data_IF_222287157455
#
_entry.id   IF_222287157455
#
_cell.length_a   1.000
_cell.length_b   1.000
_cell.length_c   1.000
_cell.angle_alpha   90.00
_cell.angle_beta   90.00
_cell.angle_gamma   90.00
#
_symmetry.space_group_name_H-M   'P 1'
#
loop_
_entity.id
_entity.type
_entity.pdbx_description
1 polymer ?
#
# COMPACT_ATOMS: atom_id res chain seq x y z
N UNK A 1 1.72 3.03 20.71
CA UNK A 1 2.53 2.15 21.37
C UNK A 1 3.61 2.03 20.28
N UNK A 2 4.50 2.94 20.14
CA UNK A 2 5.48 2.99 18.91
C UNK A 2 6.71 2.37 19.15
N UNK A 3 7.49 1.37 18.48
CA UNK A 3 8.84 0.53 18.37
C UNK A 3 9.59 0.70 19.41
N UNK A 4 10.01 2.34 18.85
CA UNK A 4 11.04 3.05 20.11
C UNK A 4 10.59 3.01 21.72
N UNK A 5 8.94 3.35 21.61
CA UNK A 5 8.34 3.36 22.76
C UNK A 5 8.41 2.33 23.97
N UNK A 6 8.20 0.95 22.67
CA UNK A 6 8.10 -0.64 23.73
C UNK A 6 9.34 -1.71 23.99
N UNK A 7 10.19 -0.71 22.97
CA UNK A 7 11.87 -1.47 23.47
C UNK A 7 12.38 -0.61 23.67
N UNK A 8 11.77 0.98 24.91
CA UNK A 8 12.82 1.80 25.39
C UNK A 8 13.72 2.39 24.91
N UNK A 9 14.20 2.34 23.86
CA UNK A 9 14.67 3.99 22.64
C UNK A 9 14.46 4.98 22.87
N UNK A 10 15.04 5.44 22.63
CA UNK A 10 14.95 6.93 21.55
C UNK A 10 14.46 6.81 20.01
N UNK A 11 13.56 7.61 19.54
CA UNK A 11 12.90 7.26 18.31
C UNK A 11 13.87 7.88 17.47
N UNK A 12 14.92 8.89 17.93
CA UNK A 12 15.97 9.82 16.80
C UNK A 12 16.96 8.48 16.75
N UNK A 13 17.15 6.97 17.46
CA UNK A 13 17.92 6.00 17.10
C UNK A 13 17.65 5.27 15.88
N UNK A 14 16.21 4.98 15.97
CA UNK A 14 15.20 4.41 14.96
C UNK A 14 15.15 5.63 13.45
N UNK A 15 15.41 6.75 13.52
CA UNK A 15 15.20 7.68 13.00
C UNK A 15 16.90 7.59 12.16
N UNK A 16 17.63 7.71 13.21
CA UNK A 16 19.47 7.53 12.27
C UNK A 16 19.48 6.59 11.77
N UNK A 17 19.26 5.65 12.13
CA UNK A 17 19.11 3.76 11.68
C UNK A 17 18.87 3.89 9.87
N UNK A 18 17.79 5.00 9.99
CA UNK A 18 16.89 5.15 8.40
C UNK A 18 15.78 3.93 8.42
N UNK A 19 15.17 3.47 9.81
CA UNK A 19 14.07 2.92 9.29
C UNK A 19 12.94 3.75 10.32
N UNK A 20 11.75 3.47 9.81
CA UNK A 20 10.45 3.49 10.53
C UNK A 20 10.01 2.93 11.81
N UNK A 21 9.84 4.14 12.61
CA UNK A 21 9.57 3.93 13.92
C UNK A 21 7.67 3.29 13.99
N UNK A 22 7.54 2.29 13.73
CA UNK A 22 6.40 1.76 13.42
C UNK A 22 5.48 1.60 14.44
N UNK A 23 4.56 1.67 14.61
CA UNK A 23 3.23 1.57 15.43
C UNK A 23 2.59 0.26 15.74
N UNK A 24 2.95 -0.28 17.12
CA UNK A 24 1.81 -1.79 17.04
C UNK A 24 0.36 -1.56 17.64
N UNK A 25 -0.22 -0.43 17.19
CA UNK A 25 -1.22 -0.48 17.17
C UNK A 25 -2.46 -0.55 15.92
N UNK A 26 -1.66 -0.11 14.82
CA UNK A 26 -1.99 -0.15 13.33
C UNK A 26 -0.81 -0.26 12.60
N UNK A 27 -0.98 -0.50 11.39
CA UNK A 27 -0.12 -0.09 10.06
C UNK A 27 -0.02 1.27 9.76
N UNK A 28 0.78 1.69 9.24
CA UNK A 28 1.20 3.39 8.86
C UNK A 28 0.74 3.05 7.60
N UNK A 29 0.48 4.12 6.78
CA UNK A 29 0.21 3.77 5.72
C UNK A 29 1.28 4.02 4.36
N UNK A 30 2.42 3.50 4.81
CA UNK A 30 3.39 3.46 3.79
C UNK A 30 3.29 2.27 2.86
N UNK A 31 3.99 2.31 1.92
CA UNK A 31 4.36 1.11 0.95
C UNK A 31 5.71 1.36 0.23
N UNK A 32 6.27 -0.23 0.20
CA UNK A 32 8.00 -0.26 -0.39
C UNK A 32 7.35 -0.04 -2.09
N UNK A 33 8.30 0.95 -2.32
CA UNK A 33 8.07 1.05 -4.05
C UNK A 33 9.20 0.57 -4.79
N UNK A 34 8.93 -0.27 -5.51
CA UNK A 34 10.71 -0.89 -6.08
C UNK A 34 11.18 0.22 -7.27
N UNK A 35 10.55 1.23 -7.37
CA UNK A 35 11.28 1.75 -8.69
C UNK A 35 12.04 3.08 -7.70
N UNK A 36 12.14 3.15 -5.87
CA UNK A 36 13.06 3.30 -5.37
C UNK A 36 14.37 2.79 -5.10
N UNK A 37 14.05 1.16 -5.08
CA UNK A 37 14.92 0.35 -5.06
C UNK A 37 16.04 0.66 -6.23
N UNK A 38 15.17 0.49 -7.69
CA UNK A 38 16.14 0.64 -8.79
C UNK A 38 16.81 2.12 -8.89
N UNK A 39 16.10 3.15 -8.56
CA UNK A 39 17.15 4.40 -8.39
C UNK A 39 18.21 4.46 -7.53
N UNK A 40 17.92 3.67 -6.70
CA UNK A 40 19.08 4.15 -5.76
C UNK A 40 20.79 3.66 -5.93
N UNK A 41 21.66 4.19 -5.09
CA UNK A 41 22.91 4.36 -5.59
C UNK A 41 23.35 2.95 -4.51
N UNK A 42 22.51 2.64 -3.76
CA UNK A 42 23.14 1.76 -2.61
C UNK A 42 23.31 0.64 -3.26
N UNK A 43 24.81 0.00 -2.92
CA UNK A 43 25.22 -1.62 -3.65
C UNK A 43 23.82 -2.69 -3.24
N UNK A 44 23.95 -2.42 -2.57
CA UNK A 44 22.67 -3.60 -1.60
C UNK A 44 21.51 -3.41 -2.29
N UNK A 45 20.60 -2.27 -2.64
CA UNK A 45 19.67 -2.05 -3.15
C UNK A 45 19.93 -2.47 -4.61
N UNK A 46 20.85 -2.26 -5.40
CA UNK A 46 20.83 -2.69 -6.83
C UNK A 46 20.92 -4.32 -6.64
N UNK A 47 21.57 -4.86 -5.99
CA UNK A 47 21.61 -6.16 -5.73
C UNK A 47 19.91 -6.77 -5.39
N UNK A 48 19.37 -6.04 -4.27
CA UNK A 48 17.57 -6.54 -4.39
C UNK A 48 17.00 -6.50 -5.64
N UNK A 49 17.21 -5.21 -6.34
CA UNK A 49 16.86 -4.84 -7.51
C UNK A 49 17.06 -6.17 -8.62
N UNK A 50 18.18 -6.45 -8.79
CA UNK A 50 18.56 -7.56 -9.45
C UNK A 50 17.97 -9.14 -8.97
N UNK A 51 18.05 -9.25 -7.48
CA UNK A 51 17.02 -10.27 -7.11
C UNK A 51 15.71 -10.43 -7.65
N UNK A 52 14.94 -9.24 -7.55
CA UNK A 52 13.55 -9.09 -7.63
C UNK A 52 13.45 -9.02 -9.25
N UNK A 53 14.48 -8.61 -10.35
CA UNK A 53 14.31 -9.12 -11.77
C UNK A 53 14.90 -10.50 -12.17
N UNK A 54 15.50 -10.76 -11.39
CA UNK A 54 15.68 -12.46 -11.52
C UNK A 54 14.99 -13.70 -11.13
N UNK A 55 13.77 -13.16 -9.97
CA UNK A 55 12.82 -13.85 -9.74
C UNK A 55 11.26 -13.49 -10.78
N UNK A 56 11.29 -12.64 -10.96
CA UNK A 56 10.61 -12.58 -12.54
C UNK A 56 10.61 -12.90 -13.61
N UNK A 57 11.93 -13.06 -14.28
CA UNK A 57 12.61 -13.74 -15.07
C UNK A 57 12.48 -15.11 -15.22
N UNK A 58 12.15 -15.79 -13.44
CA UNK A 58 11.78 -17.14 -13.44
C UNK A 58 10.45 -17.40 -13.67
N UNK A 59 9.56 -16.57 -13.06
CA UNK A 59 8.28 -16.50 -13.46
C UNK A 59 7.62 -16.62 -14.83
N UNK A 60 8.63 -15.76 -15.68
CA UNK A 60 8.01 -15.92 -17.15
C UNK A 60 8.56 -17.14 -17.41
N UNK A 61 9.95 -17.79 -17.18
CA UNK A 61 9.96 -18.72 -17.71
C UNK A 61 9.36 -19.85 -17.43
N UNK A 62 8.89 -20.09 -16.24
CA UNK A 62 7.93 -21.16 -15.78
C UNK A 62 6.51 -20.85 -16.40
N UNK A 63 5.72 -19.58 -16.52
CA UNK A 63 4.77 -19.48 -17.18
C UNK A 63 4.66 -19.70 -18.76
N UNK A 64 5.64 -19.97 -19.34
CA UNK A 64 5.86 -20.20 -20.71
C UNK A 64 5.60 -21.83 -20.77
N UNK A 65 6.30 -22.38 -20.14
CA UNK A 65 5.96 -23.95 -20.26
C UNK A 65 5.36 -24.25 -19.67
N UNK A 66 3.66 -23.80 -19.00
CA UNK A 66 2.71 -24.12 -18.38
C UNK A 66 3.16 -24.33 -16.90
N UNK A 67 2.09 -24.46 -16.10
CA UNK A 67 2.24 -24.35 -14.89
C UNK A 67 0.70 -25.72 -14.25
N UNK A 68 1.11 -26.44 -13.50
CA UNK A 68 0.25 -27.32 -12.65
C UNK A 68 -0.16 -26.03 -11.48
N UNK A 69 -1.74 -26.39 -10.84
CA UNK A 69 -1.83 -25.73 -9.43
C UNK A 69 -0.96 -25.84 -8.38
N UNK A 70 -0.09 -26.60 -7.99
CA UNK A 70 0.67 -26.58 -6.83
C UNK A 70 1.60 -25.76 -7.30
N UNK A 71 2.19 -25.79 -8.60
CA UNK A 71 3.70 -24.71 -8.90
C UNK A 71 2.85 -23.45 -8.90
N UNK A 72 1.82 -23.05 -9.44
CA UNK A 72 1.17 -21.79 -9.57
C UNK A 72 0.89 -21.47 -7.69
N UNK A 73 0.86 -22.12 -7.02
CA UNK A 73 0.41 -22.05 -5.19
C UNK A 73 2.05 -21.74 -5.28
N UNK A 74 3.05 -22.20 -5.53
CA UNK A 74 4.25 -22.36 -5.03
C UNK A 74 5.22 -20.91 -5.23
N UNK A 75 4.43 -20.67 -6.15
CA UNK A 75 5.72 -19.70 -7.03
C UNK A 75 5.06 -18.10 -7.06
N UNK A 76 3.63 -18.32 -7.46
CA UNK A 76 2.36 -16.77 -7.89
C UNK A 76 1.78 -16.44 -6.29
N UNK A 77 1.32 -17.27 -5.52
CA UNK A 77 1.00 -16.99 -4.37
C UNK A 77 2.24 -16.67 -3.00
N UNK A 78 1.46 -15.46 -2.92
CA UNK A 78 2.49 -14.37 -1.91
C UNK A 78 1.34 -14.26 -0.20
N UNK A 79 1.90 -14.84 0.84
CA UNK A 79 1.31 -14.51 1.85
C UNK A 79 1.50 -12.81 2.46
N UNK A 80 0.97 -12.37 2.80
CA UNK A 80 1.12 -10.96 3.40
C UNK A 80 2.25 -11.48 4.51
N UNK A 81 2.87 -10.61 4.76
CA UNK A 81 3.89 -10.28 5.49
C UNK A 81 3.65 -9.09 6.67
N UNK A 82 2.95 -9.36 7.70
CA UNK A 82 2.09 -8.28 8.56
C UNK A 82 3.41 -7.94 9.54
N UNK A 83 4.13 -8.21 9.63
CA UNK A 83 5.58 -7.88 10.93
C UNK A 83 6.19 -6.89 10.43
N UNK A 84 6.03 -5.81 8.92
CA UNK A 84 6.30 -4.92 9.23
C UNK A 84 5.68 -3.52 9.67
N UNK A 85 4.44 -3.91 9.72
CA UNK A 85 3.34 -2.76 10.20
C UNK A 85 3.33 -1.75 9.37
N UNK A 86 3.35 -2.30 8.08
CA UNK A 86 3.45 -1.22 6.81
C UNK A 86 2.20 -1.66 6.21
N UNK A 87 1.15 -0.57 5.62
CA UNK A 87 -0.20 -0.84 4.96
C UNK A 87 -1.64 0.00 5.38
N UNK A 88 -2.57 -0.73 5.13
CA UNK A 88 -3.36 -0.34 5.41
C UNK A 88 -4.21 -1.18 6.33
N UNK A 89 -3.44 -2.35 6.74
CA UNK A 89 -4.54 -2.90 8.03
C UNK A 89 -4.87 -1.93 9.27
N UNK A 90 -6.30 -1.77 9.69
CA UNK A 90 -6.68 -1.20 10.98
C UNK A 90 -6.49 -1.73 12.72
N UNK A 91 -6.67 -3.42 12.21
CA UNK A 91 -7.21 -4.36 13.45
C UNK A 91 -5.47 -5.38 13.30
N UNK A 92 -4.56 -4.88 13.71
CA UNK A 92 -3.11 -5.54 13.83
C UNK A 92 -2.77 -5.80 12.83
N UNK A 93 -1.92 -6.87 12.27
CA UNK A 93 -0.77 -6.89 11.21
C UNK A 93 -1.57 -7.81 10.39
N UNK A 94 -2.52 -7.74 10.00
CA UNK A 94 -3.04 -9.03 9.22
C UNK A 94 -4.46 -8.32 8.05
N UNK A 95 -3.92 -7.89 7.31
CA UNK A 95 -4.58 -8.00 5.66
C UNK A 95 -5.37 -9.12 4.97
N UNK A 96 -5.58 -9.37 3.53
CA UNK A 96 -5.88 -10.03 2.58
C UNK A 96 -4.41 -10.60 1.78
N UNK A 97 -3.82 -11.41 2.26
CA UNK A 97 -2.71 -12.51 1.45
C UNK A 97 -3.21 -11.81 -0.22
N UNK A 98 -2.55 -11.94 -1.37
CA UNK A 98 -2.01 -12.10 -2.67
C UNK A 98 -2.89 -13.24 -3.09
N UNK A 99 -4.03 -13.68 -2.78
CA UNK A 99 -4.74 -14.87 -2.95
C UNK A 99 -4.70 -15.39 -4.51
N UNK A 100 -5.25 -16.38 -4.89
CA UNK A 100 -5.29 -17.42 -5.69
C UNK A 100 -5.55 -16.61 -7.05
N UNK A 101 -6.70 -15.76 -6.66
CA UNK A 101 -7.37 -14.94 -7.46
C UNK A 101 -5.99 -14.00 -8.56
N UNK A 102 -5.33 -13.59 -7.73
CA UNK A 102 -3.82 -12.42 -8.59
C UNK A 102 -3.11 -13.39 -8.58
N UNK A 103 -2.76 -14.19 -8.10
CA UNK A 103 -1.74 -15.56 -8.53
C UNK A 103 -2.19 -15.57 -10.09
N UNK A 104 -3.05 -15.87 -10.35
CA UNK A 104 -3.45 -16.55 -11.84
C UNK A 104 -3.38 -14.95 -13.13
N UNK A 105 -4.12 -14.11 -12.34
CA UNK A 105 -3.61 -12.46 -12.54
C UNK A 105 -2.04 -12.27 -13.12
N UNK A 106 -1.60 -12.43 -12.10
CA UNK A 106 -0.19 -12.59 -12.53
C UNK A 106 0.38 -13.73 -13.36
N UNK A 107 -0.06 -14.47 -13.49
CA UNK A 107 0.38 -15.60 -14.22
C UNK A 107 0.26 -15.23 -15.36
N UNK A 108 -1.27 -15.10 -15.98
CA UNK A 108 -1.61 -14.41 -16.83
C UNK A 108 -1.09 -13.34 -17.70
N UNK A 109 -0.43 -12.33 -16.90
CA UNK A 109 -0.22 -11.36 -17.25
C UNK A 109 1.59 -11.07 -17.30
N UNK A 110 2.39 -11.90 -16.84
CA UNK A 110 3.66 -12.35 -16.58
C UNK A 110 4.20 -11.64 -17.90
N UNK A 111 3.75 -12.48 -18.71
CA UNK A 111 4.64 -12.19 -20.12
C UNK A 111 4.72 -10.78 -21.16
N UNK A 112 3.42 -10.20 -20.51
CA UNK A 112 3.69 -8.24 -20.52
C UNK A 112 4.52 -7.58 -19.89
N UNK A 113 4.44 -7.85 -18.66
CA UNK A 113 5.64 -7.24 -18.28
C UNK A 113 7.18 -7.37 -18.00
N UNK A 114 7.72 -8.57 -19.20
CA UNK A 114 8.64 -8.88 -19.31
C UNK A 114 8.99 -7.73 -20.85
N UNK A 115 10.37 -6.90 -20.20
CA UNK A 115 10.86 -5.99 -21.41
C UNK A 115 11.75 -6.75 -22.51
N UNK A 116 10.47 -7.17 -23.93
CA UNK A 116 11.25 -7.67 -24.92
C UNK A 116 11.62 -6.64 -25.74
N UNK A 117 11.40 -5.47 -25.78
CA UNK A 117 11.31 -4.22 -27.28
C UNK A 117 12.76 -3.19 -26.52
N UNK A 118 13.50 -3.72 -25.50
CA UNK A 118 14.81 -2.48 -25.26
C UNK A 118 14.63 -1.03 -25.23
N UNK A 119 12.94 -1.05 -24.67
CA UNK A 119 12.78 0.13 -24.83
C UNK A 119 13.08 1.03 -22.74
N UNK A 120 12.92 -0.03 -22.20
CA UNK A 120 13.38 0.86 -20.80
C UNK A 120 14.83 0.01 -20.59
N UNK A 121 15.02 0.76 -19.40
CA UNK A 121 16.35 0.19 -18.57
C UNK A 121 16.66 -0.73 -17.95
N UNK A 122 15.88 -1.55 -17.30
CA UNK A 122 15.24 -2.99 -16.90
C UNK A 122 13.80 -3.02 -16.82
N UNK A 123 13.41 -4.55 -16.37
CA UNK A 123 11.85 -5.11 -15.99
C UNK A 123 11.63 -4.21 -15.09
N UNK A 124 10.12 -3.93 -14.95
CA UNK A 124 9.56 -2.80 -13.52
C UNK A 124 7.99 -4.40 -13.59
N UNK A 125 8.47 -4.34 -12.41
CA UNK A 125 7.24 -5.50 -11.68
C UNK A 125 5.93 -4.53 -11.62
N UNK A 126 5.87 -3.59 -11.53
CA UNK A 126 4.97 -2.48 -11.19
C UNK A 126 4.04 -2.43 -12.85
N UNK A 127 4.79 -2.51 -13.81
CA UNK A 127 4.45 -2.82 -15.10
C UNK A 127 2.73 -3.47 -15.23
N UNK A 128 2.94 -4.41 -14.39
CA UNK A 128 1.45 -5.53 -14.31
C UNK A 128 0.39 -4.87 -13.59
N UNK A 129 0.78 -3.80 -12.75
CA UNK A 129 -0.60 -3.03 -12.76
C UNK A 129 -1.18 -1.79 -13.24
N UNK A 130 -0.30 -1.47 -14.39
CA UNK A 130 -0.75 -0.89 -15.24
C UNK A 130 -1.90 -1.27 -15.98
N UNK A 131 -2.11 -2.90 -16.24
CA UNK A 131 -2.75 -3.64 -17.08
C UNK A 131 -3.99 -3.74 -16.05
N UNK A 132 -3.77 -3.66 -14.43
CA UNK A 132 -4.94 -4.40 -13.20
C UNK A 132 -5.61 -3.09 -13.20
N UNK A 133 -7.27 -3.16 -13.29
CA UNK A 133 -7.96 -2.22 -12.80
C UNK A 133 -8.79 -2.87 -11.35
N UNK A 134 -7.51 -2.25 -9.94
CA UNK A 134 -7.90 -2.14 -8.69
C UNK A 134 -6.71 -1.97 -8.40
N UNK A 135 -6.98 -1.41 -6.40
CA UNK A 135 -5.69 -1.21 -5.67
C UNK A 135 -4.26 -1.57 -5.93
N UNK A 136 -3.68 -1.31 -6.71
CA UNK A 136 -2.24 -1.46 -7.48
C UNK A 136 -1.41 -1.78 -5.98
N UNK A 137 -1.21 -0.90 -5.62
CA UNK A 137 -0.42 -0.44 -4.49
C UNK A 137 0.09 -1.54 -3.34
N UNK A 138 -0.59 -2.01 -2.35
CA UNK A 138 -0.72 -2.64 -1.31
C UNK A 138 -0.02 -4.13 -2.06
N UNK A 139 -0.57 -4.26 -3.17
CA UNK A 139 -0.19 -5.80 -4.08
C UNK A 139 1.34 -5.19 -4.58
N UNK A 140 1.71 -4.42 -5.03
CA UNK A 140 3.51 -4.09 -5.29
C UNK A 140 4.25 -4.69 -4.56
N UNK A 141 3.59 -3.77 -3.04
CA UNK A 141 3.99 -3.69 -2.05
C UNK A 141 4.48 -5.47 -1.38
N UNK A 142 3.22 -5.66 -1.09
CA UNK A 142 3.42 -7.27 -0.86
C UNK A 142 4.14 -8.01 -1.25
N UNK A 143 4.14 -7.93 -2.58
CA UNK A 143 5.29 -8.68 -3.61
C UNK A 143 6.77 -8.59 -3.34
N UNK A 144 7.12 -7.23 -3.42
CA UNK A 144 7.93 -6.83 -3.21
C UNK A 144 8.71 -7.11 -1.73
N UNK A 145 8.00 -6.94 -0.62
CA UNK A 145 7.80 -7.40 0.56
C UNK A 145 8.40 -8.87 0.70
N UNK A 146 7.26 -9.86 0.45
CA UNK A 146 8.44 -11.18 -0.03
C UNK A 146 9.42 -11.69 -0.59
N UNK A 147 9.49 -10.93 -1.91
CA UNK A 147 10.90 -11.00 -2.50
C UNK A 147 12.15 -10.40 -1.41
N UNK A 148 12.34 -9.75 -0.82
CA UNK A 148 13.36 -8.80 -0.07
C UNK A 148 13.13 -8.90 1.45
N UNK A 149 12.38 -10.35 2.09
CA UNK A 149 12.12 -10.54 3.47
C UNK A 149 13.32 -10.91 3.54
N UNK A 150 14.02 -11.60 3.36
CA UNK A 150 15.78 -11.92 3.69
C UNK A 150 16.45 -10.77 4.22
N UNK A 151 16.33 -9.46 3.20
CA UNK A 151 16.77 -8.28 3.22
C UNK A 151 16.43 -7.60 5.06
N UNK A 152 15.32 -7.47 4.72
CA UNK A 152 14.16 -6.68 5.98
C UNK A 152 14.65 -7.71 7.03
N UNK A 153 14.98 -8.39 7.17
CA UNK A 153 15.23 -9.46 8.15
C UNK A 153 16.69 -8.83 8.92
N UNK A 154 17.82 -9.04 7.73
CA UNK A 154 18.97 -9.01 7.96
C UNK A 154 19.04 -7.28 8.55
N UNK A 155 18.36 -6.91 7.78
CA UNK A 155 18.87 -5.55 8.45
C UNK A 155 18.16 -4.68 9.70
N UNK A 156 16.92 -5.55 9.96
CA UNK A 156 16.45 -5.68 11.50
C UNK A 156 17.43 -6.39 12.57
N UNK A 157 17.75 -7.53 11.81
CA UNK A 157 18.61 -8.12 12.82
C UNK A 157 20.28 -7.43 13.15
N UNK A 158 20.63 -6.77 12.12
CA UNK A 158 21.63 -5.79 12.74
C UNK A 158 21.03 -4.35 13.53
N UNK A 159 19.80 -4.12 13.41
CA UNK A 159 19.42 -2.77 14.22
C UNK A 159 18.97 -3.53 15.56
N UNK A 160 18.82 -4.56 15.51
CA UNK A 160 18.22 -5.03 17.07
C UNK A 160 19.83 -5.39 17.77
N UNK A 161 20.87 -6.30 17.13
CA UNK A 161 21.87 -5.86 18.30
C UNK A 161 23.10 -5.46 18.19
N UNK A 162 22.30 -3.81 17.78
CA UNK A 162 23.33 -3.01 18.20
C UNK A 162 22.53 -1.71 19.09
N UNK A 163 21.23 -1.73 19.17
CA UNK A 163 20.42 -1.25 19.72
C UNK A 163 19.52 -1.61 20.62
N UNK A 164 18.91 -2.63 21.12
CA UNK A 164 18.19 -3.40 21.50
C UNK A 164 18.74 -4.54 22.83
N UNK A 165 18.08 -4.28 23.84
CA UNK A 165 18.41 -4.96 24.65
C UNK A 165 18.44 -6.85 24.62
N UNK A 166 19.17 -7.47 25.15
CA UNK A 166 18.69 -9.46 24.47
C UNK A 166 17.27 -9.77 25.02
N UNK A 167 17.24 -9.28 26.04
CA UNK A 167 15.76 -9.95 26.69
C UNK A 167 14.63 -9.76 25.55
N UNK A 168 14.80 -8.54 24.09
CA UNK A 168 13.75 -8.39 23.16
C UNK A 168 14.07 -8.95 22.34
N UNK A 169 15.37 -9.76 22.13
CA UNK A 169 15.50 -10.49 20.81
C UNK A 169 15.63 -11.70 21.05
N UNK A 170 15.04 -12.45 20.24
CA UNK A 170 14.95 -14.41 20.07
C UNK A 170 14.88 -14.36 18.98
N UNK A 171 15.64 -15.78 18.45
CA UNK A 171 15.95 -16.36 17.33
C UNK A 171 14.50 -16.75 16.34
N UNK A 172 14.21 -16.79 15.70
CA UNK A 172 13.14 -16.79 14.87
C UNK A 172 13.34 -17.87 13.53
N UNK A 173 12.82 -19.16 13.47
CA UNK A 173 12.80 -19.75 11.86
C UNK A 173 11.77 -18.78 11.16
N UNK A 174 12.50 -18.11 10.26
CA UNK A 174 11.31 -17.19 9.19
C UNK A 174 11.18 -17.83 8.08
N UNK A 175 10.26 -18.38 7.67
CA UNK A 175 9.75 -18.84 6.67
C UNK A 175 9.58 -18.07 4.93
N UNK A 176 10.09 -18.90 4.16
CA UNK A 176 9.94 -17.83 2.73
C UNK A 176 11.10 -16.59 3.06
N UNK A 177 12.40 -17.15 3.62
CA UNK A 177 13.09 -15.60 3.83
C UNK A 177 13.75 -15.50 2.40
N UNK A 178 14.41 -16.44 1.70
CA UNK A 178 14.91 -16.20 0.02
C UNK A 178 14.65 -17.22 -0.88
N UNK A 179 14.56 -16.88 -2.17
CA UNK A 179 14.38 -18.07 -3.48
C UNK A 179 15.55 -18.49 -3.83
N UNK A 180 15.35 -19.96 -3.77
CA UNK A 180 16.73 -20.38 -4.04
C UNK A 180 16.57 -21.13 -5.29
N UNK A 181 17.21 -20.70 -6.67
CA UNK A 181 17.32 -21.23 -7.88
C UNK A 181 17.50 -22.51 -8.19
N UNK A 182 18.24 -23.22 -7.60
CA UNK A 182 18.65 -24.23 -7.95
C UNK A 182 17.45 -25.28 -7.30
N UNK A 183 16.71 -25.04 -5.95
CA UNK A 183 15.77 -26.09 -5.51
C UNK A 183 13.92 -25.23 -6.30
N UNK A 184 14.52 -24.23 -6.70
CA UNK A 184 13.01 -23.76 -7.32
C UNK A 184 12.04 -23.44 -6.22
N UNK A 185 12.60 -23.07 -5.63
CA UNK A 185 11.64 -23.51 -3.67
C UNK A 185 12.57 -21.72 -3.16
N UNK A 186 10.97 -21.60 -2.48
CA UNK A 186 11.66 -20.21 -1.08
C UNK A 186 12.44 -21.13 -0.31
N UNK A 187 13.27 -20.59 0.80
CA UNK A 187 13.80 -21.30 1.74
C UNK A 187 13.76 -20.86 3.05
N UNK A 188 13.74 -21.48 3.89
CA UNK A 188 13.58 -20.80 5.53
C UNK A 188 14.88 -20.60 6.12
N UNK A 189 15.07 -19.34 6.52
CA UNK A 189 16.16 -18.63 7.42
C UNK A 189 16.60 -18.50 9.13
N UNK A 190 16.98 -19.02 10.00
CA UNK A 190 17.46 -18.47 11.19
C UNK A 190 17.38 -16.87 11.15
N UNK A 191 16.86 -16.02 11.76
CA UNK A 191 17.40 -14.86 12.45
C UNK A 191 17.46 -14.16 13.49
N UNK A 192 17.94 -13.69 14.58
CA UNK A 192 18.16 -13.01 15.79
C UNK A 192 17.08 -11.49 15.85
N UNK A 193 15.38 -11.85 15.61
CA UNK A 193 14.81 -10.57 15.41
C UNK A 193 14.12 -9.70 16.97
N UNK A 194 13.75 -8.89 16.92
CA UNK A 194 13.04 -8.25 18.31
C UNK A 194 11.50 -8.78 17.88
N UNK A 195 10.77 -9.00 19.36
CA UNK A 195 9.63 -9.09 19.42
C UNK A 195 8.68 -8.93 19.99
N UNK A 196 7.56 -8.81 19.56
CA UNK A 196 6.43 -8.30 20.27
C UNK A 196 5.56 -9.89 20.90
N UNK A 197 4.88 -9.65 22.32
CA UNK A 197 4.06 -10.87 22.80
C UNK A 197 2.53 -10.36 22.87
N UNK A 198 1.95 -11.04 21.99
CA UNK A 198 0.42 -10.97 21.88
C UNK A 198 -0.25 -11.30 22.71
N UNK A 199 -1.27 -10.81 22.69
CA UNK A 199 -2.36 -10.50 24.08
C UNK A 199 -2.27 -12.15 24.27
N UNK A 200 -1.87 -13.49 22.99
CA UNK A 200 -2.53 -14.52 23.38
C UNK A 200 -0.95 -15.25 24.25
N UNK A 201 0.13 -14.44 24.51
CA UNK A 201 1.36 -14.52 24.63
C UNK A 201 2.27 -15.42 23.94
N UNK A 202 1.59 -15.79 22.45
CA UNK A 202 2.25 -15.78 21.64
C UNK A 202 3.61 -14.81 21.33
N UNK A 203 5.05 -14.98 21.07
CA UNK A 203 6.14 -14.08 20.50
C UNK A 203 5.97 -14.64 18.76
N UNK A 204 5.62 -12.53 18.23
CA UNK A 204 6.17 -12.56 17.28
C UNK A 204 6.80 -11.51 16.69
N UNK A 205 7.74 -11.93 15.89
CA UNK A 205 8.84 -11.15 14.97
C UNK A 205 8.87 -9.67 14.53
N UNK A 206 9.16 -8.82 15.11
CA UNK A 206 9.16 -7.52 13.77
C UNK A 206 9.96 -7.29 12.72
N UNK A 207 9.44 -6.28 12.29
CA UNK A 207 10.60 -6.24 10.50
C UNK A 207 10.44 -4.93 10.26
N UNK A 208 12.06 -4.23 10.91
CA UNK A 208 12.12 -2.42 10.13
C UNK A 208 12.18 -2.88 8.80
N UNK A 209 11.40 -1.39 8.20
CA UNK A 209 12.21 -1.32 6.78
C UNK A 209 12.61 0.51 6.76
N UNK A 210 13.48 0.21 6.18
CA UNK A 210 14.16 1.41 5.52
C UNK A 210 13.67 2.50 4.63
N UNK A 211 13.15 4.03 5.23
CA UNK A 211 12.41 4.92 5.01
C UNK A 211 12.65 5.15 3.47
N UNK A 212 13.92 4.80 3.00
CA UNK A 212 14.22 5.26 2.12
C UNK A 212 13.77 4.64 0.22
N UNK A 213 13.24 3.36 0.63
CA UNK A 213 11.80 2.64 -0.34
C UNK A 213 10.72 3.09 0.17
N UNK A 214 10.32 3.59 0.61
CA UNK A 214 8.75 3.63 1.06
C UNK A 214 8.03 5.23 0.54
N UNK A 215 6.78 4.39 0.00
CA UNK A 215 6.10 5.61 -0.39
C UNK A 215 4.53 5.89 -0.25
N UNK A 216 3.94 6.64 0.26
CA UNK A 216 2.98 7.17 1.04
C UNK A 216 1.48 6.54 0.38
N UNK A 217 1.45 6.91 -1.21
CA UNK A 217 0.48 6.67 -2.30
C UNK A 217 0.32 5.90 -3.22
N UNK A 218 0.17 6.27 -4.88
CA UNK A 218 0.72 4.84 -5.61
C UNK A 218 2.20 5.09 -5.77
N UNK A 219 2.52 3.62 -6.43
CA UNK A 219 3.97 3.69 -6.64
C UNK A 219 4.50 4.18 -8.31
N UNK A 220 5.81 4.65 -8.28
CA UNK A 220 6.08 5.08 -9.13
C UNK A 220 5.25 5.41 -10.77
N UNK A 221 5.42 4.05 -10.70
CA UNK A 221 4.46 3.23 -12.10
C UNK A 221 3.14 2.85 -11.68
N UNK A 222 2.52 3.78 -12.15
CA UNK A 222 1.09 3.88 -11.62
C UNK A 222 0.28 4.25 -13.17
N UNK A 223 -1.24 3.96 -12.88
CA UNK A 223 -2.04 4.19 -13.59
C UNK A 223 -2.33 5.49 -14.23
N UNK A 224 -2.57 6.17 -13.32
CA UNK A 224 -2.88 7.42 -12.91
C UNK A 224 -1.90 8.28 -13.51
N UNK A 225 -0.60 7.75 -13.50
CA UNK A 225 0.07 8.93 -13.46
C UNK A 225 0.28 8.77 -15.01
N UNK A 226 0.24 7.25 -15.79
CA UNK A 226 0.86 7.21 -17.11
C UNK A 226 -0.33 7.68 -17.75
N UNK A 227 -1.57 8.34 -17.55
CA UNK A 227 -2.99 9.00 -18.31
C UNK A 227 -2.24 9.94 -18.24
N UNK A 228 -1.68 10.81 -16.90
CA UNK A 228 -1.32 12.21 -16.28
C UNK A 228 -0.49 12.71 -17.21
N UNK A 229 0.65 12.13 -17.40
CA UNK A 229 1.87 12.16 -18.21
C UNK A 229 1.84 11.74 -19.94
N UNK A 230 0.25 11.49 -20.21
CA UNK A 230 0.33 11.27 -22.20
C UNK A 230 1.17 11.90 -22.60
N UNK A 231 1.20 13.40 -22.66
CA UNK A 231 2.22 13.86 -23.32
C UNK A 231 3.20 13.91 -23.50
N UNK A 232 3.96 14.00 -22.08
CA UNK A 232 5.75 13.21 -22.14
C UNK A 232 6.28 12.16 -22.65
N UNK A 233 5.15 10.96 -22.40
CA UNK A 233 5.32 9.74 -22.96
C UNK A 233 5.04 9.69 -24.57
N UNK A 234 4.18 10.57 -24.84
CA UNK A 234 3.79 10.62 -26.44
C UNK A 234 5.23 11.13 -26.81
N UNK A 235 6.06 12.05 -26.15
CA UNK A 235 7.42 12.81 -26.92
C UNK A 235 8.23 11.90 -26.66
N UNK A 236 8.31 10.91 -25.69
CA UNK A 236 9.36 9.74 -25.76
C UNK A 236 9.73 8.48 -26.63
N UNK A 237 8.40 8.49 -27.68
CA UNK A 237 8.50 7.49 -28.91
C UNK A 237 9.37 8.08 -29.68
N UNK A 238 10.23 7.22 -30.19
CA UNK A 238 11.52 7.15 -30.68
C UNK A 238 10.80 6.44 -32.14
N UNK A 239 9.63 5.31 -32.04
CA UNK A 239 9.38 5.30 -33.26
C UNK A 239 8.31 6.07 -34.03
N UNK A 240 8.84 6.59 -35.27
CA UNK A 240 8.28 7.91 -36.40
C UNK A 240 7.04 7.40 -36.54
N UNK A 241 6.71 5.86 -36.85
CA UNK A 241 5.47 5.69 -37.18
C UNK A 241 4.02 5.25 -35.76
N UNK A 242 4.75 4.88 -34.90
CA UNK A 242 4.02 4.90 -33.80
C UNK A 242 3.46 6.23 -33.24
N UNK A 243 4.70 6.82 -33.13
CA UNK A 243 4.35 8.41 -32.79
C UNK A 243 3.28 9.13 -33.65
N UNK A 244 3.47 9.00 -34.99
CA UNK A 244 2.31 9.51 -36.11
C UNK A 244 0.90 9.21 -36.31
N UNK A 245 0.86 7.80 -35.49
CA UNK A 245 -0.06 7.36 -35.04
C UNK A 245 -0.73 7.32 -34.40
N UNK A 246 -0.13 7.91 -33.09
CA UNK A 246 -0.97 7.87 -31.53
C UNK A 246 -1.61 9.79 -31.65
N UNK A 247 -0.57 10.34 -32.56
CA UNK A 247 -0.75 11.42 -32.52
C UNK A 247 -2.51 12.30 -33.50
N UNK A 248 -2.51 11.70 -34.38
CA UNK A 248 -3.14 11.25 -35.15
C UNK A 248 -4.62 10.80 -34.53
N UNK A 249 -4.97 9.48 -34.54
CA UNK A 249 -5.88 8.78 -33.43
C UNK A 249 -6.42 10.21 -32.03
N UNK A 250 -5.24 10.67 -31.67
CA UNK A 250 -5.52 11.74 -30.88
C UNK A 250 -6.66 13.32 -31.35
N UNK A 251 -5.70 13.64 -32.28
CA UNK A 251 -6.46 14.60 -32.91
C UNK A 251 -7.93 14.33 -33.55
N UNK A 252 -8.16 13.21 -34.50
CA UNK A 252 -9.27 12.36 -34.37
C UNK A 252 -10.21 12.52 -33.76
N UNK A 253 -9.82 11.83 -32.42
CA UNK A 253 -11.06 11.95 -31.44
C UNK A 253 -11.20 13.44 -30.73
N UNK A 254 -10.01 14.02 -30.65
CA UNK A 254 -10.77 15.71 -30.45
C UNK A 254 -11.62 16.41 -31.49
N UNK A 255 -11.74 16.39 -32.69
CA UNK A 255 -12.23 16.33 -33.74
C UNK A 255 -13.87 16.08 -33.58
N UNK A 256 -14.01 14.65 -33.63
CA UNK A 256 -14.96 14.15 -33.47
C UNK A 256 -15.87 14.91 -32.05
N UNK A 257 -15.16 14.76 -31.10
CA UNK A 257 -15.69 15.62 -29.74
C UNK A 257 -16.06 16.76 -30.17
N UNK A 258 -15.46 18.05 -30.84
CA UNK A 258 -15.61 19.43 -31.21
C UNK A 258 -16.83 19.42 -32.25
N UNK A 259 -16.88 18.62 -32.70
CA UNK A 259 -18.09 18.69 -34.14
C UNK A 259 -19.28 18.01 -32.98
N UNK A 260 -19.40 17.06 -32.42
CA UNK A 260 -20.37 17.00 -31.55
C UNK A 260 -20.75 17.90 -30.67
N UNK A 261 -19.86 19.09 -30.41
CA UNK A 261 -20.39 19.77 -29.25
C UNK A 261 -20.57 20.98 -30.54
N UNK A 262 -20.45 21.02 -31.67
CA UNK A 262 -20.82 22.11 -32.75
C UNK A 262 -22.55 21.83 -32.75
N UNK A 263 -22.58 20.55 -33.12
CA UNK A 263 -24.04 19.92 -33.75
C UNK A 263 -25.10 20.51 -32.14
N UNK A 264 -24.48 19.84 -30.83
CA UNK A 264 -25.50 20.14 -29.93
C UNK A 264 -25.57 22.02 -29.26
N UNK A 265 -25.16 22.43 -30.33
CA UNK A 265 -24.89 24.33 -29.87
C UNK A 265 -23.94 24.21 -28.08
N UNK A 266 -23.07 23.38 -27.81
CA UNK A 266 -22.29 23.46 -26.43
C UNK A 266 -21.13 24.01 -26.99
N UNK A 267 -20.46 25.10 -25.39
CA UNK A 267 -19.28 25.23 -25.87
C UNK A 267 -17.93 23.93 -25.44
N UNK A 268 -17.18 24.23 -26.62
CA UNK A 268 -16.01 23.12 -25.87
C UNK A 268 -15.39 23.82 -24.67
N UNK A 269 -14.84 23.09 -24.02
CA UNK A 269 -13.82 23.59 -22.70
C UNK A 269 -12.64 22.90 -22.76
N UNK A 270 -11.87 23.51 -21.78
CA UNK A 270 -10.62 22.23 -22.06
C UNK A 270 -10.31 21.45 -20.98
N UNK A 271 -10.80 21.02 -19.90
CA UNK A 271 -11.00 20.10 -19.38
C UNK A 271 -11.38 18.87 -20.01
N UNK A 272 -12.64 19.64 -20.84
CA UNK A 272 -13.65 18.06 -21.55
C UNK A 272 -12.28 17.71 -23.08
N UNK A 273 -11.63 18.54 -23.47
CA UNK A 273 -10.45 18.38 -24.39
C UNK A 273 -9.89 17.38 -24.10
N UNK A 274 -8.69 17.64 -22.55
CA UNK A 274 -7.69 16.91 -21.81
C UNK A 274 -8.13 15.32 -21.48
N UNK A 275 -9.57 15.37 -21.17
CA UNK A 275 -10.19 14.20 -21.18
C UNK A 275 -10.46 13.46 -22.41
N UNK A 276 -10.57 14.00 -23.45
CA UNK A 276 -10.62 13.11 -24.49
C UNK A 276 -9.63 12.44 -24.88
N UNK A 277 -8.56 13.16 -24.60
CA UNK A 277 -7.07 12.87 -25.35
C UNK A 277 -6.66 11.85 -24.14
N UNK A 278 -7.06 12.05 -23.33
CA UNK A 278 -6.42 10.26 -21.85
C UNK A 278 -7.25 9.64 -22.21
N UNK A 279 -8.95 9.40 -23.10
CA UNK A 279 -9.71 8.58 -23.09
C UNK A 279 -9.05 7.42 -24.18
N UNK A 280 -8.55 8.48 -25.35
CA UNK A 280 -8.04 8.09 -26.42
C UNK A 280 -6.65 7.43 -26.25
N UNK A 281 -6.02 8.33 -25.45
CA UNK A 281 -4.49 7.24 -25.19
C UNK A 281 -4.62 6.20 -24.55
N UNK A 282 -5.75 5.90 -23.45
CA UNK A 282 -6.03 5.11 -23.20
C UNK A 282 -6.36 3.66 -23.90
N UNK A 283 -7.06 4.09 -24.91
CA UNK A 283 -8.07 2.78 -25.72
C UNK A 283 -6.30 2.36 -26.54
N UNK A 284 -5.57 3.66 -27.17
CA UNK A 284 -4.37 3.31 -28.00
C UNK A 284 -3.19 2.32 -26.97
N UNK A 285 -3.25 2.26 -25.65
CA UNK A 285 -2.18 1.71 -25.19
C UNK A 285 -2.63 0.25 -24.62
N UNK A 286 -4.01 -0.26 -24.85
CA UNK A 286 -4.67 -1.62 -25.06
C UNK A 286 -4.11 -2.35 -26.15
N UNK A 287 -4.02 -1.31 -27.21
CA UNK A 287 -3.90 -2.17 -28.70
C UNK A 287 -2.28 -1.98 -28.97
N UNK A 288 -1.79 -0.86 -28.57
CA UNK A 288 -0.16 -0.80 -28.66
C UNK A 288 0.37 -1.06 -26.79
N UNK A 289 0.81 -1.79 -26.17
CA UNK A 289 1.00 -2.20 -25.53
C UNK A 289 2.32 -1.33 -24.55
N UNK A 290 3.00 -1.25 -25.70
CA UNK A 290 4.42 -0.99 -25.28
C UNK A 290 4.73 1.12 -25.32
N UNK A 291 3.39 1.35 -25.41
CA UNK A 291 2.98 3.14 -24.71
C UNK A 291 3.55 2.87 -23.12
N UNK A 292 2.99 1.42 -22.56
CA UNK A 292 3.73 1.17 -21.29
C UNK A 292 4.99 1.79 -21.11
N UNK A 293 5.49 1.15 -21.79
CA UNK A 293 7.10 1.14 -21.96
C UNK A 293 7.88 2.33 -22.36
N UNK A 294 7.20 3.20 -22.87
CA UNK A 294 7.60 4.51 -22.94
C UNK A 294 7.28 5.40 -22.15
N UNK A 295 6.26 5.26 -20.85
CA UNK A 295 5.63 5.82 -19.85
C UNK A 295 7.08 5.13 -18.55
N UNK A 296 7.51 4.02 -18.64
CA UNK A 296 8.27 3.43 -17.89
C UNK A 296 9.62 4.36 -17.54
N UNK A 297 10.10 4.52 -18.68
CA UNK A 297 11.37 4.56 -19.76
C UNK A 297 11.21 6.45 -19.30
N UNK A 298 9.91 7.19 -19.49
CA UNK A 298 9.82 8.26 -18.77
C UNK A 298 10.97 8.15 -17.21
N UNK A 299 9.78 7.44 -16.50
CA UNK A 299 9.76 7.38 -15.43
C UNK A 299 11.18 7.04 -14.92
N UNK A 300 12.23 6.14 -15.34
CA UNK A 300 13.48 5.80 -15.41
C UNK A 300 13.83 7.14 -15.55
N UNK A 301 13.82 8.11 -16.38
CA UNK A 301 14.86 9.29 -16.73
C UNK A 301 14.62 10.30 -15.99
N UNK A 302 13.60 10.05 -14.60
CA UNK A 302 13.17 11.08 -13.69
C UNK A 302 13.67 10.36 -12.88
N UNK A 303 14.71 9.87 -12.14
CA UNK A 303 14.91 9.40 -11.07
C UNK A 303 15.20 10.02 -10.04
N UNK A 304 15.82 11.60 -9.97
CA UNK A 304 15.63 12.41 -8.42
C UNK A 304 13.97 13.11 -8.43
N UNK A 305 13.51 13.34 -9.40
CA UNK A 305 11.83 13.83 -9.15
C UNK A 305 11.11 12.95 -8.59
N UNK A 306 11.23 11.61 -9.19
CA UNK A 306 10.76 10.21 -8.15
C UNK A 306 11.05 10.04 -6.61
N UNK A 307 12.77 10.12 -6.76
CA UNK A 307 13.00 9.80 -5.28
C UNK A 307 12.54 11.18 -4.35
N UNK A 308 12.98 12.07 -4.71
CA UNK A 308 12.36 13.27 -4.29
C UNK A 308 11.25 13.25 -4.13
N UNK A 309 10.10 13.19 -4.55
CA UNK A 309 8.85 13.47 -4.35
C UNK A 309 8.11 12.26 -3.35
N UNK A 310 8.73 11.38 -3.31
CA UNK A 310 8.35 9.71 -2.46
C UNK A 310 8.87 10.12 -1.09
N UNK A 311 10.29 10.50 -0.91
CA UNK A 311 10.63 11.03 0.21
C UNK A 311 10.08 12.30 0.58
N UNK A 312 9.87 13.41 0.22
CA UNK A 312 8.56 14.15 0.62
C UNK A 312 7.01 13.73 1.05
N UNK A 313 6.96 12.60 0.30
CA UNK A 313 5.10 12.29 1.12
C UNK A 313 5.82 11.14 2.01
N UNK A 314 7.04 10.77 1.85
CA UNK A 314 6.92 9.76 3.33
C UNK A 314 7.54 10.42 4.59
N UNK A 315 7.93 11.20 4.31
CA UNK A 315 7.93 12.43 5.43
C UNK A 315 7.14 12.37 6.18
N UNK A 316 6.18 13.69 5.24
CA UNK A 316 4.71 14.35 5.45
C UNK A 316 3.64 13.67 6.04
N UNK A 317 3.61 12.09 5.89
CA UNK A 317 2.91 10.98 6.19
C UNK A 317 3.05 10.77 7.13
N UNK A 318 5.01 10.56 8.19
CA UNK A 318 4.83 9.91 9.18
C UNK A 318 5.23 10.65 10.37
N UNK A 319 5.40 11.82 9.92
CA UNK A 319 5.26 13.35 10.64
C UNK A 319 3.80 13.70 11.09
N UNK A 320 2.91 13.98 10.09
CA UNK A 320 1.26 13.80 10.77
C UNK A 320 0.89 12.85 11.68
N UNK A 321 1.43 11.72 10.83
CA UNK A 321 0.60 10.09 11.96
C UNK A 321 1.27 10.36 13.05
N UNK A 322 2.57 10.88 13.09
CA UNK A 322 3.00 10.60 14.79
C UNK A 322 2.21 11.45 15.98
N UNK A 323 2.32 12.98 14.90
CA UNK A 323 1.84 13.85 15.49
C UNK A 323 0.39 13.38 16.06
N UNK A 324 0.02 13.39 15.33
CA UNK A 324 -1.58 13.03 15.45
C UNK A 324 -2.36 12.26 16.31
N UNK A 325 -1.79 10.75 16.32
CA UNK A 325 -1.35 9.63 17.27
C UNK A 325 -1.04 10.09 18.65
N UNK A 326 -0.18 10.50 18.56
CA UNK A 326 0.14 11.22 20.44
C UNK A 326 -0.68 12.12 20.76
N UNK A 327 -1.20 13.16 19.73
CA UNK A 327 -2.35 13.73 20.61
C UNK A 327 -3.62 13.19 21.00
N UNK A 328 -4.07 12.19 19.95
CA UNK A 328 -5.02 11.51 20.42
C UNK A 328 -4.99 10.13 22.09
N UNK A 329 -3.66 10.05 21.92
CA UNK A 329 -3.23 8.87 22.51
C UNK A 329 -2.98 9.68 23.92
N UNK A 330 -2.72 10.85 24.35
CA UNK A 330 -2.38 11.24 25.31
C UNK A 330 -4.12 11.62 25.82
N UNK A 331 -5.31 11.80 25.48
CA UNK A 331 -6.72 12.45 25.65
C UNK A 331 -6.82 11.16 26.08
N UNK A 332 -7.10 9.94 24.84
CA UNK A 332 -7.63 9.09 25.45
C UNK A 332 -7.19 8.21 26.69
N UNK A 333 -5.52 8.20 27.11
CA UNK A 333 -5.56 7.85 28.47
C UNK A 333 -5.54 8.76 29.71
N UNK A 334 -5.32 10.46 29.38
CA UNK A 334 -6.05 11.32 30.22
C UNK A 334 -7.76 10.70 30.52
N UNK A 335 -8.32 10.74 29.74
CA UNK A 335 -9.77 10.84 29.71
C UNK A 335 -10.26 9.04 30.90
N UNK A 336 -9.48 8.44 30.03
CA UNK A 336 -9.30 6.49 30.83
C UNK A 336 -11.13 6.11 30.26
N UNK A 337 -10.78 4.98 29.53
CA UNK A 337 -11.69 4.59 28.84
C UNK A 337 -12.37 3.04 29.64
N UNK A 338 -13.59 3.03 30.22
CA UNK A 338 -14.24 2.21 31.36
C UNK A 338 -14.63 0.79 30.97
N UNK A 339 -13.38 -0.10 30.50
CA UNK A 339 -13.86 -1.53 29.55
C UNK A 339 -14.97 -1.89 30.49
N UNK A 340 -16.14 -2.01 29.86
CA UNK A 340 -17.34 -3.20 30.79
C UNK A 340 -17.50 -4.44 29.85
N UNK A 341 -17.46 -5.45 31.26
CA UNK A 341 -16.66 -6.66 30.40
C UNK A 341 -18.68 -6.99 30.03
N UNK A 342 -18.42 -8.48 29.07
CA UNK A 342 -19.22 -9.04 29.06
C UNK A 342 -20.76 -8.11 28.07
N UNK A 343 -20.32 -7.18 27.37
CA UNK A 343 -21.58 -6.59 26.83
C UNK A 343 -21.56 -6.98 24.89
N UNK A 344 -22.49 -6.88 24.56
CA UNK A 344 -22.53 -7.00 22.82
C UNK A 344 -21.28 -6.33 22.13
N UNK A 345 -20.95 -6.59 21.17
CA UNK A 345 -19.97 -6.18 19.79
C UNK A 345 -20.80 -4.75 19.76
N UNK A 346 -22.22 -4.54 19.26
CA UNK A 346 -22.74 -3.36 19.21
C UNK A 346 -23.08 -2.21 20.07
N UNK A 347 -22.81 -2.68 21.33
CA UNK A 347 -23.08 -1.67 22.86
C UNK A 347 -22.09 -1.03 22.60
N UNK A 348 -20.58 -1.88 22.19
CA UNK A 348 -19.36 -1.73 23.17
C UNK A 348 -18.84 -0.48 21.37
N UNK A 349 -19.15 -0.47 20.38
CA UNK A 349 -19.29 -0.56 19.25
C UNK A 349 -19.72 1.16 19.53
N UNK A 350 -20.86 1.43 20.11
CA UNK A 350 -21.80 2.49 20.44
C UNK A 350 -20.84 3.45 21.29
N UNK A 351 -20.72 2.64 21.96
CA UNK A 351 -19.64 3.28 23.41
C UNK A 351 -18.32 4.11 23.15
N UNK A 352 -17.48 3.02 22.38
CA UNK A 352 -16.20 3.53 22.01
C UNK A 352 -16.55 4.87 20.91
N UNK A 353 -17.73 4.71 19.93
CA UNK A 353 -18.18 6.40 19.34
C UNK A 353 -18.10 7.10 19.92
N UNK A 354 -19.28 6.71 21.05
CA UNK A 354 -19.46 8.29 22.23
C UNK A 354 -18.44 8.77 22.48
N UNK A 355 -17.00 7.64 23.18
CA UNK A 355 -16.48 8.45 23.94
C UNK A 355 -14.88 8.59 22.43
N UNK A 356 -14.95 8.39 21.52
CA UNK A 356 -14.18 9.06 20.60
C UNK A 356 -14.96 10.50 20.21
N UNK A 357 -15.83 10.40 20.19
CA UNK A 357 -17.05 11.95 20.00
C UNK A 357 -16.27 12.78 21.58
N UNK A 358 -16.75 12.29 22.75
CA UNK A 358 -16.12 13.04 23.44
C UNK A 358 -14.97 13.34 23.50
N UNK A 359 -13.95 12.87 23.37
CA UNK A 359 -12.70 13.40 22.96
C UNK A 359 -12.06 14.43 22.08
N UNK A 360 -13.11 14.13 21.06
CA UNK A 360 -12.48 15.09 19.88
C UNK A 360 -13.05 16.38 20.58
N UNK A 361 -14.86 16.27 20.53
CA UNK A 361 -15.51 17.36 20.91
C UNK A 361 -15.19 17.92 22.08
N UNK A 362 -14.89 17.73 23.59
CA UNK A 362 -14.83 18.25 24.29
C UNK A 362 -13.49 18.16 25.21
N UNK A 363 -12.69 17.00 24.53
CA UNK A 363 -11.03 16.95 25.68
C UNK A 363 -10.25 17.66 24.21
N UNK A 364 -10.35 18.61 23.55
CA UNK A 364 -9.40 19.10 22.56
C UNK A 364 -8.49 17.79 21.68
N UNK A 365 -9.43 16.72 21.81
CA UNK A 365 -8.60 15.51 21.22
C UNK A 365 -9.11 16.34 19.14
N UNK A 366 -9.88 17.24 18.86
CA UNK A 366 -10.11 17.91 17.36
C UNK A 366 -8.15 18.14 17.18
N UNK A 367 -7.51 18.44 18.09
CA UNK A 367 -6.43 18.76 17.29
C UNK A 367 -5.79 17.51 16.47
N UNK A 368 -5.91 16.17 16.66
CA UNK A 368 -5.87 15.61 16.26
C UNK A 368 -6.02 15.33 14.65
N UNK A 369 -7.10 16.08 14.37
CA UNK A 369 -7.65 16.20 13.47
C UNK A 369 -6.85 17.26 12.27
N UNK A 370 -6.05 17.83 12.51
CA UNK A 370 -5.25 18.94 11.91
C UNK A 370 -3.85 18.27 11.82
N UNK A 371 -3.11 18.82 10.90
CA UNK A 371 -1.80 18.77 10.47
C UNK A 371 -1.07 19.71 9.91
N UNK A 372 -0.19 20.64 10.36
CA UNK A 372 0.47 22.17 9.74
C UNK A 372 -1.16 22.92 9.63
N UNK A 373 -1.90 23.20 10.51
CA UNK A 373 -3.18 24.09 10.23
C UNK A 373 -4.03 23.60 8.91
N UNK A 374 -4.01 22.77 8.47
CA UNK A 374 -4.78 21.85 7.63
C UNK A 374 -5.51 20.74 8.29
N UNK A 375 -6.91 20.83 8.03
CA UNK A 375 -7.80 19.74 8.78
C UNK A 375 -7.56 18.55 7.52
N UNK A 376 -7.25 17.33 8.41
CA UNK A 376 -7.22 15.79 7.85
C UNK A 376 -8.47 15.58 6.13
N UNK A 377 -7.76 15.62 5.49
CA UNK A 377 -8.62 15.35 3.71
C UNK A 377 -8.76 13.87 3.84
N UNK A 378 -8.18 13.07 4.64
CA UNK A 378 -8.93 11.54 4.04
C UNK A 378 -9.22 11.23 5.23
N UNK A 379 -11.04 10.18 4.64
CA UNK A 379 -11.93 9.64 5.89
C UNK A 379 -10.58 8.25 6.17
N UNK A 380 -9.53 7.88 5.70
CA UNK A 380 -8.50 6.88 6.16
C UNK A 380 -7.46 7.38 7.26
N UNK A 381 -7.76 8.77 7.32
CA UNK A 381 -6.77 9.28 8.40
C UNK A 381 -7.92 9.27 10.19
N UNK A 382 -9.15 10.02 9.93
CA UNK A 382 -9.90 9.80 10.84
C UNK A 382 -10.70 8.18 11.58
N UNK A 383 -10.01 7.38 10.29
CA UNK A 383 -10.44 5.75 11.04
C UNK A 383 -9.41 5.32 11.42
N UNK A 384 -8.02 5.63 11.42
CA UNK A 384 -6.98 5.77 12.10
C UNK A 384 -7.09 6.36 13.53
N UNK A 385 -7.10 7.42 13.63
CA UNK A 385 -7.56 7.59 14.67
C UNK A 385 -8.71 6.92 15.41
N UNK A 386 -9.88 6.64 15.20
CA UNK A 386 -10.68 5.98 15.86
C UNK A 386 -9.85 4.89 16.34
N UNK A 387 -8.65 3.71 15.54
CA UNK A 387 -8.72 3.37 16.08
C UNK A 387 -8.09 2.83 17.12
N UNK A 388 -7.06 4.01 17.49
CA UNK A 388 -6.05 4.09 18.87
C UNK A 388 -7.44 4.12 20.10
N UNK A 389 -8.70 4.23 20.30
CA UNK A 389 -9.91 4.15 21.11
C UNK A 389 -10.21 2.67 21.32
N UNK A 390 -9.63 1.59 20.48
CA UNK A 390 -9.78 0.25 20.50
C UNK A 390 -8.39 -0.42 21.12
N UNK A 391 -7.77 -0.13 21.99
CA UNK A 391 -6.47 -0.25 22.47
C UNK A 391 -6.89 -1.05 23.73
N UNK A 392 -6.40 -1.84 24.06
CA UNK A 392 -6.38 -2.92 24.99
C UNK A 392 -8.00 -3.80 25.05
N UNK A 393 -8.74 -3.73 23.93
CA UNK A 393 -10.42 -4.41 24.02
C UNK A 393 -10.25 -6.06 23.69
N UNK A 394 -10.64 -6.66 23.99
CA UNK A 394 -11.07 -8.09 23.85
C UNK A 394 -11.82 -8.30 22.81
N UNK A 395 -12.82 -7.52 22.32
CA UNK A 395 -13.38 -7.23 20.98
C UNK A 395 -11.86 -7.60 19.71
N UNK A 396 -12.63 -8.19 18.61
CA UNK A 396 -11.90 -8.22 17.39
C UNK A 396 -12.13 -7.66 16.41
N UNK A 397 -11.92 -6.38 15.88
CA UNK A 397 -11.92 -5.31 15.25
C UNK A 397 -11.24 -5.48 14.28
N UNK A 398 -11.38 -5.95 12.55
CA UNK A 398 -11.52 -6.02 11.63
C UNK A 398 -11.79 -4.35 10.50
N UNK A 399 -10.67 -3.91 10.21
CA UNK A 399 -10.79 -3.14 9.26
C UNK A 399 -10.99 -2.97 7.70
N UNK A 400 -11.57 -2.71 6.78
CA UNK A 400 -11.81 -2.85 5.77
C UNK A 400 -11.96 -4.28 5.39
N UNK A 401 -12.80 -5.37 6.32
CA UNK A 401 -12.85 -6.35 5.74
C UNK A 401 -13.88 -6.50 4.55
N UNK A 402 -13.43 -7.08 3.14
CA UNK A 402 -14.07 -7.71 2.37
C UNK A 402 -15.20 -8.60 2.11
N UNK A 403 -16.06 -8.32 2.32
CA UNK A 403 -17.91 -9.19 2.85
C UNK A 403 -18.30 -9.82 1.56
N UNK A 404 -17.72 -9.49 0.39
CA UNK A 404 -18.36 -9.96 -1.30
C UNK A 404 -19.20 -8.84 -1.78
N UNK A 405 -19.39 -7.80 -0.82
CA UNK A 405 -20.48 -6.87 -1.13
C UNK A 405 -20.08 -5.47 -1.15
N UNK A 406 -18.38 -5.10 -0.78
CA UNK A 406 -17.98 -4.00 -0.90
C UNK A 406 -17.27 -4.04 0.46
N UNK A 407 -16.31 -2.74 0.43
CA UNK A 407 -15.73 -2.87 2.17
C UNK A 407 -15.94 -2.09 2.91
N UNK A 408 -16.17 -2.32 4.10
CA UNK A 408 -17.22 -2.05 5.00
C UNK A 408 -15.32 -0.95 5.79
N UNK A 409 -15.85 0.26 6.22
CA UNK A 409 -15.24 0.62 7.55
C UNK A 409 -14.24 -0.22 8.78
N UNK A 410 -14.85 -0.64 9.41
CA UNK A 410 -15.03 -1.55 10.75
C UNK A 410 -16.42 -2.72 10.49
N UNK A 411 -15.42 -3.60 10.88
CA UNK A 411 -16.40 -4.67 11.44
C UNK A 411 -15.61 -4.92 12.86
N UNK A 412 -16.85 -4.78 13.96
CA UNK A 412 -16.59 -5.16 15.45
C UNK A 412 -17.18 -6.48 15.42
N UNK A 413 -16.54 -7.60 16.45
CA UNK A 413 -16.66 -8.55 16.93
C UNK A 413 -16.92 -9.14 17.73
N UNK A 414 -17.21 -9.96 18.46
CA UNK A 414 -17.40 -10.83 19.46
C UNK A 414 -17.87 -12.24 19.52
N UNK A 415 -16.87 -12.91 18.92
CA UNK A 415 -17.40 -14.65 18.47
C UNK A 415 -17.73 -14.28 16.70
N UNK A 416 -18.34 -15.82 16.64
CA UNK A 416 -18.82 -15.91 15.41
C UNK A 416 -20.10 -15.27 14.78
N UNK A 417 -21.07 -14.68 15.69
CA UNK A 417 -22.73 -14.45 15.54
C UNK A 417 -23.07 -13.71 16.01
N UNK A 418 -21.92 -12.17 16.47
CA UNK A 418 -22.21 -11.27 16.90
C UNK A 418 -21.19 -10.03 16.15
N UNK A 419 -21.88 -9.56 15.22
CA UNK A 419 -20.36 -8.56 14.50
C UNK A 419 -21.68 -7.39 13.79
N UNK A 420 -20.50 -5.99 13.73
CA UNK A 420 -21.66 -4.83 13.84
C UNK A 420 -20.32 -4.17 12.94
N UNK A 421 -20.91 -3.87 12.04
CA UNK A 421 -20.39 -2.72 10.95
C UNK A 421 -20.35 -0.82 11.22
N UNK A 422 -19.30 -0.49 11.44
CA UNK A 422 -19.14 1.00 11.35
C UNK A 422 -18.25 1.16 9.73
N UNK A 423 -19.01 2.32 9.74
CA UNK A 423 -19.10 3.07 8.59
C UNK A 423 -18.38 4.83 8.72
N UNK A 424 -17.65 5.47 8.32
CA UNK A 424 -16.93 6.77 8.49
C UNK A 424 -16.97 7.74 6.83
N UNK A 425 -17.96 8.60 6.90
CA UNK A 425 -17.68 9.57 5.89
C UNK A 425 -17.50 11.02 6.31
N UNK A 426 -16.56 11.65 6.00
CA UNK A 426 -16.34 13.45 5.62
C UNK A 426 -17.44 13.91 5.29
N UNK A 427 -17.84 14.85 5.97
CA UNK A 427 -19.13 15.88 5.83
C UNK A 427 -19.07 16.40 4.13
N UNK A 428 -17.45 16.30 3.81
CA UNK A 428 -17.01 17.34 2.65
C UNK A 428 -17.06 15.92 1.36
N UNK A 429 -17.87 14.54 1.67
CA UNK A 429 -17.67 13.77 0.92
C UNK A 429 -18.96 14.19 0.19
N UNK A 430 -18.97 13.86 -1.54
CA UNK A 430 -19.81 14.68 -2.07
C UNK A 430 -21.04 13.31 -1.94
N UNK A 431 -20.56 11.67 -1.96
CA UNK A 431 -21.14 10.64 -1.49
C UNK A 431 -21.71 10.02 -0.07
N UNK A 432 -21.55 11.51 0.73
CA UNK A 432 -22.33 11.24 2.20
C UNK A 432 -24.05 10.72 1.90
N UNK A 433 -24.57 10.77 1.06
CA UNK A 433 -26.01 10.40 0.77
C UNK A 433 -26.13 8.73 0.24
N UNK A 434 -25.02 8.27 0.10
CA UNK A 434 -24.91 6.74 -0.09
C UNK A 434 -24.52 5.92 1.32
N UNK A 435 -24.12 6.71 2.18
CA UNK A 435 -24.01 5.61 3.51
C UNK A 435 -24.94 5.11 3.99
N UNK A 436 -26.20 5.23 4.04
CA UNK A 436 -27.48 4.62 4.28
C UNK A 436 -27.74 3.55 3.18
N UNK A 437 -27.51 3.38 1.77
CA UNK A 437 -27.35 2.37 0.81
C UNK A 437 -26.38 1.42 1.28
N UNK A 438 -25.12 1.81 1.32
CA UNK A 438 -23.81 0.88 1.64
C UNK A 438 -24.52 0.06 2.83
N UNK A 439 -24.38 0.53 3.84
CA UNK A 439 -25.22 -0.19 5.83
C UNK A 439 -26.19 -1.66 5.09
N UNK A 440 -27.32 -0.95 4.06
CA UNK A 440 -28.45 -1.59 3.63
C UNK A 440 -27.80 -3.17 2.59
N UNK A 441 -26.64 -2.76 2.10
CA UNK A 441 -25.99 -3.68 1.22
C UNK A 441 -25.23 -4.92 1.94
N UNK A 442 -24.67 -4.17 3.14
CA UNK A 442 -24.10 -5.10 4.08
C UNK A 442 -24.79 -5.66 5.11
N UNK A 443 -25.96 -5.12 5.39
CA UNK A 443 -26.95 -5.78 6.19
C UNK A 443 -27.55 -7.50 5.51
N UNK A 444 -27.64 -6.83 4.01
CA UNK A 444 -28.45 -8.08 3.39
C UNK A 444 -27.68 -9.23 3.39
#
# INVERSE_FOLDING_TARGET
MFFSEYYGIDSSVVEHYGAVDISFVCDIPLFIDPMLIFNSEKEEYKKLHEEIIRYFHFLYQKACDGLSNKELKAWFEFNEVPNNWLGYSMSGNKGAALGKQYARFLYKNIRFATNTNNITKSNHIEKIMLLYEGSGKDKISDLTVNLIKGFLCSYTEEFARKYLDKKYIKKFHVEKAYFNYETESFVSKEYELPYITSEKGKKEYVLLTPKDILREDEPAINRKDFLDSYDDVRSMIDNDSLRAYVNNYIAKAILEYEDNQKRNKRSVNERSVKKIEKDAFKELAKEYPELYDYYIKYVENNPEQVSKLAHEECTEELEKFYSNSKILIAKVIDEGYVIQEDIEAREEAKNRLKFFKHIIEECDGYLALYYNGKQIAKEKDLQRLFRFVWYGTSYKVDAEPNNGRGQADFIVSKGMNNQNIIEFKLASNSSLGHVFTQIKIYEA
#
